data_IF_481859202117
#
_entry.id   IF_481859202117
#
_cell.length_a   1.000
_cell.length_b   1.000
_cell.length_c   1.000
_cell.angle_alpha   90.00
_cell.angle_beta   90.00
_cell.angle_gamma   90.00
#
_symmetry.space_group_name_H-M   'P 1'
#
loop_
_entity.id
_entity.type
_entity.pdbx_description
1 polymer ?
#
# COMPACT_ATOMS: atom_id res chain seq x y z
N UNK A 1 14.59 5.79 1.59
CA UNK A 1 14.63 4.41 0.79
C UNK A 1 14.02 3.27 1.49
N UNK A 2 13.52 3.48 2.34
CA UNK A 2 12.39 2.18 3.54
C UNK A 2 11.57 2.10 2.53
N UNK A 3 10.80 2.55 1.56
CA UNK A 3 9.72 2.60 0.82
C UNK A 3 9.74 1.78 -0.30
N UNK A 4 11.58 1.84 -0.46
CA UNK A 4 11.62 1.14 -2.13
C UNK A 4 11.79 -0.32 -1.69
N UNK A 5 12.54 -0.14 -0.72
CA UNK A 5 12.67 -2.01 0.06
C UNK A 5 11.70 -2.72 0.32
N UNK A 6 10.51 -2.02 0.83
CA UNK A 6 9.52 -2.47 1.13
C UNK A 6 8.55 -2.94 -0.31
N UNK A 7 8.48 -2.07 -1.08
CA UNK A 7 8.05 -2.10 -2.18
C UNK A 7 8.60 -3.79 -2.79
N UNK A 8 10.30 -3.06 -3.36
CA UNK A 8 10.83 -4.83 -3.68
C UNK A 8 10.69 -5.94 -3.31
N UNK A 9 10.12 -6.03 -1.92
CA UNK A 9 9.61 -7.48 -1.09
C UNK A 9 8.30 -7.63 -1.35
N UNK A 10 7.49 -6.71 -1.27
CA UNK A 10 6.25 -6.77 -2.14
C UNK A 10 5.99 -7.35 -3.33
N UNK A 11 6.75 -6.63 -3.84
CA UNK A 11 6.61 -7.15 -5.65
C UNK A 11 7.12 -8.75 -5.77
N UNK A 12 7.71 -9.31 -5.03
CA UNK A 12 8.85 -10.20 -5.26
C UNK A 12 7.35 -11.25 -4.16
N UNK A 13 7.18 -11.15 -2.64
CA UNK A 13 6.38 -12.08 -2.62
C UNK A 13 4.61 -12.05 -2.69
N UNK A 14 4.42 -10.74 -3.67
CA UNK A 14 2.92 -11.23 -4.49
C UNK A 14 3.12 -11.50 -6.09
N UNK A 15 4.20 -11.38 -6.60
CA UNK A 15 4.25 -11.82 -8.11
C UNK A 15 4.07 -11.23 -8.54
N UNK A 16 4.43 -9.57 -8.68
CA UNK A 16 4.01 -8.51 -8.93
C UNK A 16 4.93 -7.97 -9.89
N UNK A 17 4.73 -7.52 -11.04
CA UNK A 17 5.53 -6.84 -12.12
C UNK A 17 5.45 -5.32 -11.99
N UNK A 18 4.94 -4.59 -11.06
CA UNK A 18 5.11 -3.45 -10.96
C UNK A 18 4.05 -2.94 -9.37
N UNK A 19 4.51 -1.78 -8.77
CA UNK A 19 3.63 -1.10 -7.36
C UNK A 19 3.30 0.06 -7.87
N UNK A 20 2.09 0.23 -7.05
CA UNK A 20 1.22 1.78 -6.52
C UNK A 20 2.33 2.38 -5.30
N UNK A 21 2.61 3.61 -5.28
CA UNK A 21 2.71 4.33 -4.16
C UNK A 21 1.96 5.62 -3.85
N UNK A 22 1.41 5.37 -2.94
CA UNK A 22 0.75 7.12 -2.76
C UNK A 22 0.16 7.33 -1.64
N UNK A 23 0.35 8.55 -1.29
CA UNK A 23 0.01 9.02 0.44
C UNK A 23 -0.59 10.28 0.13
N UNK A 24 -1.98 9.89 1.39
CA UNK A 24 -3.16 10.75 1.50
C UNK A 24 -2.18 11.79 2.82
N UNK A 25 -2.00 12.60 1.89
CA UNK A 25 -1.61 14.21 3.01
C UNK A 25 -3.05 15.51 3.30
N UNK A 26 -3.67 14.85 4.81
CA UNK A 26 -4.34 15.97 4.54
C UNK A 26 -6.30 15.33 4.41
N UNK A 27 -7.53 15.54 4.95
CA UNK A 27 -8.58 15.03 4.49
C UNK A 27 -9.14 15.00 3.40
N UNK A 28 -8.52 16.11 3.06
CA UNK A 28 -9.55 16.70 1.13
C UNK A 28 -8.61 15.64 0.16
N UNK A 29 -7.41 14.72 0.60
CA UNK A 29 -6.25 14.08 -0.16
C UNK A 29 -6.99 12.58 0.44
N UNK A 30 -8.21 12.58 1.05
CA UNK A 30 -8.67 11.25 1.78
C UNK A 30 -7.81 10.56 2.75
N UNK A 31 -7.26 11.04 3.50
CA UNK A 31 -6.71 10.91 4.78
C UNK A 31 -7.57 10.41 5.45
N UNK A 32 -7.82 9.05 6.05
CA UNK A 32 -8.91 8.34 7.32
C UNK A 32 -8.19 8.93 8.51
N UNK A 33 -6.47 8.19 8.63
CA UNK A 33 -6.06 8.18 10.05
C UNK A 33 -5.32 9.31 10.09
N UNK A 34 -5.14 10.37 10.98
CA UNK A 34 -4.08 11.24 11.30
C UNK A 34 -2.78 11.33 11.81
N UNK A 35 -2.34 10.62 10.84
CA UNK A 35 -0.86 10.14 10.74
C UNK A 35 -0.53 9.29 9.14
N UNK A 36 0.87 10.74 8.81
CA UNK A 36 1.61 10.06 7.65
C UNK A 36 1.22 8.51 7.21
N UNK A 37 1.15 8.40 6.48
CA UNK A 37 1.47 6.43 6.14
C UNK A 37 1.75 6.81 4.25
N UNK A 38 2.19 5.48 4.11
CA UNK A 38 2.13 5.26 2.13
C UNK A 38 1.64 3.90 2.21
N UNK A 39 0.39 4.39 1.10
CA UNK A 39 0.25 2.62 0.77
C UNK A 39 1.74 2.67 -0.31
N UNK A 40 1.39 0.97 -0.39
CA UNK A 40 2.66 0.17 -1.09
C UNK A 40 1.14 -0.82 -1.69
N UNK A 41 0.84 -0.85 -3.07
CA UNK A 41 0.23 -1.91 -3.61
C UNK A 41 0.87 -2.61 -4.22
N UNK A 42 0.98 -3.59 -4.66
CA UNK A 42 1.48 -4.52 -5.52
C UNK A 42 0.49 -4.75 -7.13
N UNK A 43 1.11 -4.35 -7.98
CA UNK A 43 0.28 -4.01 -9.45
C UNK A 43 0.42 -5.59 -10.77
N UNK A 44 -0.38 -6.37 -11.36
CA UNK A 44 -0.11 -7.34 -12.18
C UNK A 44 -1.24 -6.65 -13.60
N UNK A 45 -0.35 -7.23 -14.74
CA UNK A 45 -1.46 -6.75 -16.13
C UNK A 45 -2.49 -7.80 -15.88
N UNK A 46 -4.06 -6.76 -15.96
CA UNK A 46 -5.13 -7.01 -15.89
C UNK A 46 -5.68 -7.10 -14.44
N UNK A 47 -5.12 -6.74 -13.37
CA UNK A 47 -5.26 -6.41 -12.13
C UNK A 47 -6.63 -5.83 -11.60
N UNK A 48 -6.78 -5.10 -12.86
CA UNK A 48 -8.07 -4.22 -12.96
C UNK A 48 -8.08 -3.92 -14.34
N UNK A 49 -10.09 -4.55 -14.57
CA UNK A 49 -10.97 -3.80 -15.63
C UNK A 49 -10.67 -2.37 -16.21
N UNK A 50 -10.31 -1.56 -15.19
CA UNK A 50 -10.20 -0.43 -15.46
C UNK A 50 -8.88 0.20 -14.06
N UNK A 51 -7.73 0.89 -15.04
CA UNK A 51 -6.93 1.52 -14.13
C UNK A 51 -6.99 2.64 -12.95
N UNK A 52 -8.12 3.33 -13.36
CA UNK A 52 -8.59 4.29 -12.08
C UNK A 52 -9.34 3.50 -11.53
N UNK A 53 -9.95 2.20 -11.36
CA UNK A 53 -10.44 1.52 -10.16
C UNK A 53 -9.52 1.67 -9.00
N UNK A 54 -8.38 1.55 -9.28
CA UNK A 54 -7.39 1.80 -7.88
C UNK A 54 -7.68 2.48 -6.93
N UNK A 55 -8.20 4.54 -7.11
CA UNK A 55 -8.36 4.97 -6.41
C UNK A 55 -9.21 4.51 -5.25
N UNK A 56 -10.49 3.63 -5.75
CA UNK A 56 -11.38 3.13 -4.93
C UNK A 56 -10.48 2.34 -3.55
N UNK A 57 -9.76 1.00 -4.16
CA UNK A 57 -8.87 0.51 -3.43
C UNK A 57 -7.88 1.35 -2.33
N UNK A 58 -7.83 2.78 -3.07
CA UNK A 58 -6.54 3.52 -1.62
C UNK A 58 -7.43 4.08 -0.46
N UNK A 59 -8.72 4.41 -1.43
CA UNK A 59 -9.52 5.11 -0.08
C UNK A 59 -10.03 4.36 0.80
N UNK A 60 -10.18 2.93 0.94
CA UNK A 60 -10.61 2.04 1.98
C UNK A 60 -8.93 1.44 2.79
N UNK A 61 -9.37 2.53 3.82
CA UNK A 61 -8.37 2.23 5.23
C UNK A 61 -8.96 1.66 5.72
N UNK A 62 -9.16 0.30 6.22
CA UNK A 62 -9.93 -0.73 6.99
C UNK A 62 -8.96 -1.48 7.28
N UNK A 63 -7.98 -1.14 8.56
CA UNK A 63 -6.90 -2.13 9.84
C UNK A 63 -7.00 -3.22 9.44
N UNK A 64 -6.29 -4.14 9.53
CA UNK A 64 -4.23 -4.26 10.19
C UNK A 64 -3.68 -5.34 9.41
N UNK A 65 -2.77 -5.48 8.77
CA UNK A 65 -2.10 -6.45 9.23
C UNK A 65 -0.29 -5.81 9.11
N UNK A 66 -0.13 -6.00 11.06
CA UNK A 66 1.12 -5.07 10.83
C UNK A 66 2.25 -6.49 11.12
N UNK A 67 3.19 -5.94 10.54
CA UNK A 67 4.94 -6.67 10.33
C UNK A 67 5.69 -6.25 11.48
N UNK A 68 5.59 -6.60 12.28
CA UNK A 68 6.61 -6.45 13.28
C UNK A 68 7.57 -6.88 13.34
N UNK A 69 8.80 -6.24 13.08
CA UNK A 69 10.56 -6.39 13.12
C UNK A 69 10.73 -5.13 14.25
N UNK A 70 11.30 -5.66 15.44
CA UNK A 70 11.86 -4.89 16.38
C UNK A 70 13.48 -4.68 15.61
N UNK A 71 13.98 -3.54 16.27
CA UNK A 71 14.04 -2.82 17.37
C UNK A 71 14.61 -1.27 17.01
N UNK A 72 14.00 -0.87 16.37
CA UNK A 72 14.10 1.09 16.14
C UNK A 72 12.66 1.46 15.35
N UNK A 73 11.76 1.52 16.09
CA UNK A 73 10.38 1.71 15.28
C UNK A 73 10.68 3.36 14.67
N UNK A 74 10.60 2.93 13.32
CA UNK A 74 9.66 3.49 12.67
C UNK A 74 8.58 2.66 11.94
N UNK A 75 7.29 3.56 12.13
CA UNK A 75 5.65 2.65 12.12
C UNK A 75 5.20 2.73 11.06
N UNK A 76 5.84 2.42 10.14
CA UNK A 76 5.48 1.98 8.02
C UNK A 76 4.25 1.50 8.25
N UNK A 77 3.44 1.74 8.50
CA UNK A 77 1.76 0.71 8.28
C UNK A 77 1.73 0.47 6.66
N UNK A 78 2.38 -0.59 6.70
CA UNK A 78 2.14 -1.08 4.83
C UNK A 78 0.86 -1.96 4.94
N UNK A 79 -0.38 -1.41 4.35
CA UNK A 79 -1.30 -2.41 3.54
C UNK A 79 -1.36 -2.58 2.25
N UNK A 80 -1.01 -4.40 2.44
CA UNK A 80 -1.30 -4.88 1.39
C UNK A 80 -2.73 -5.27 1.01
N UNK A 81 -3.35 -4.45 -0.04
CA UNK A 81 -4.68 -5.26 -0.44
C UNK A 81 -4.31 -6.51 -1.26
N UNK A 82 -4.83 -7.16 -0.71
CA UNK A 82 -4.92 -8.80 -1.62
C UNK A 82 -6.57 -8.68 -2.44
N UNK A 83 -6.63 -8.23 -3.35
CA UNK A 83 -7.68 -8.65 -4.14
C UNK A 83 -7.61 -10.01 -5.02
N UNK A 84 -8.00 -10.71 -4.19
CA UNK A 84 -8.33 -11.72 -4.75
C UNK A 84 -8.34 -12.20 -6.13
N UNK A 85 -8.03 -12.82 -7.01
CA UNK A 85 -8.26 -13.40 -8.66
C UNK A 85 -9.57 -13.97 -8.51
#
# INVERSE_FOLDING_TARGET
>A
MTTQRVGDLVEKLFQASSITIAIQDGPEAGQTVKHVHVHVLPRKAGDFKSNDNIYDEVKFCFVKLVFCLSNYTVHYVLYIHMTCT
#
